data_IF_228633132888
#
_entry.id   IF_228633132888
#
_cell.length_a   1.000
_cell.length_b   1.000
_cell.length_c   1.000
_cell.angle_alpha   90.00
_cell.angle_beta   90.00
_cell.angle_gamma   90.00
#
_symmetry.space_group_name_H-M   'P 1'
#
loop_
_entity.id
_entity.type
_entity.pdbx_description
1 polymer ?
#
# COMPACT_ATOMS: atom_id res chain seq x y z
N UNK A 1 -48.80 3.30 59.02
CA UNK A 1 -48.40 1.86 60.03
C UNK A 1 -46.47 2.21 59.30
N UNK A 2 -45.86 2.82 60.23
CA UNK A 2 -45.08 2.71 61.06
C UNK A 2 -44.04 1.87 60.73
N UNK A 3 -42.49 2.14 60.76
CA UNK A 3 -41.74 2.72 62.12
C UNK A 3 -40.26 2.74 61.24
N UNK A 4 -39.65 3.72 60.61
CA UNK A 4 -38.90 4.55 62.00
C UNK A 4 -37.47 3.68 62.24
N UNK A 5 -36.42 4.22 61.47
CA UNK A 5 -35.26 5.03 62.31
C UNK A 5 -34.04 4.00 63.27
N UNK A 6 -32.34 4.31 62.66
CA UNK A 6 -31.92 5.14 64.16
C UNK A 6 -30.63 5.12 63.08
N UNK A 7 -29.98 6.05 62.56
CA UNK A 7 -28.65 6.39 62.90
C UNK A 7 -27.89 6.07 64.28
N UNK A 8 -26.78 5.88 64.35
CA UNK A 8 -25.64 7.25 64.75
C UNK A 8 -24.04 6.86 64.45
N UNK A 9 -23.83 8.22 64.20
CA UNK A 9 -22.62 8.82 64.53
C UNK A 9 -21.32 8.33 64.69
N UNK A 10 -20.48 9.04 63.94
CA UNK A 10 -19.49 9.47 64.03
C UNK A 10 -18.00 8.84 64.49
N UNK A 11 -16.51 8.78 64.00
CA UNK A 11 -15.59 8.78 64.09
C UNK A 11 -14.29 9.74 63.32
N UNK A 12 -13.63 10.60 63.30
CA UNK A 12 -12.80 11.20 62.69
C UNK A 12 -11.71 10.26 62.81
N UNK A 13 -10.78 10.02 61.59
CA UNK A 13 -9.19 9.73 61.28
C UNK A 13 -8.95 10.31 60.31
N UNK A 14 -8.29 11.28 60.32
CA UNK A 14 -7.20 11.96 59.19
C UNK A 14 -6.29 11.39 58.94
N UNK A 15 -6.01 11.01 57.40
CA UNK A 15 -4.51 10.76 57.03
C UNK A 15 -4.35 11.21 55.85
N UNK A 16 -3.27 12.39 55.57
CA UNK A 16 -2.60 12.14 54.28
C UNK A 16 -2.04 11.35 54.36
N UNK A 17 -2.84 10.87 52.50
CA UNK A 17 -1.64 10.20 51.90
C UNK A 17 -1.18 10.43 50.43
N UNK A 18 -0.14 11.42 50.08
CA UNK A 18 0.46 10.84 49.47
C UNK A 18 -0.02 10.78 48.16
N UNK A 19 -0.24 11.98 46.61
CA UNK A 19 -0.78 11.83 45.34
C UNK A 19 0.74 11.40 44.80
N UNK A 20 1.07 9.79 44.66
CA UNK A 20 1.86 9.75 44.05
C UNK A 20 1.48 9.18 42.21
N UNK A 21 1.50 10.09 41.39
CA UNK A 21 1.03 9.58 40.09
C UNK A 21 1.97 8.18 40.10
N UNK A 22 1.15 7.18 39.08
CA UNK A 22 1.91 6.02 38.09
C UNK A 22 3.04 6.69 37.53
N UNK A 23 4.09 6.80 37.76
CA UNK A 23 5.30 6.76 36.64
C UNK A 23 4.89 5.86 35.82
N UNK A 24 4.86 6.00 34.42
CA UNK A 24 4.42 5.30 33.32
C UNK A 24 5.79 4.60 32.98
N UNK A 25 6.38 3.19 33.71
CA UNK A 25 6.95 2.42 33.54
C UNK A 25 7.70 2.58 32.08
N UNK A 26 8.90 2.63 31.53
CA UNK A 26 9.09 2.73 29.90
C UNK A 26 9.51 0.98 30.64
N UNK A 27 8.85 0.30 30.35
CA UNK A 27 9.51 -1.47 30.09
C UNK A 27 11.14 -1.15 29.17
N UNK A 28 11.53 -1.58 30.08
CA UNK A 28 13.30 -2.43 29.72
C UNK A 28 13.21 -3.03 28.62
N UNK A 29 13.11 -2.64 27.26
CA UNK A 29 13.41 -2.98 26.07
C UNK A 29 14.53 -4.51 26.41
N UNK A 30 13.85 -5.66 26.16
CA UNK A 30 14.64 -6.72 26.01
C UNK A 30 15.81 -6.85 25.09
N UNK A 31 17.07 -6.46 25.11
CA UNK A 31 18.27 -6.64 24.50
C UNK A 31 18.23 -7.31 23.66
N UNK A 32 17.40 -8.84 23.66
CA UNK A 32 17.52 -9.89 22.83
C UNK A 32 16.03 -10.35 22.26
N UNK A 33 15.32 -9.17 21.99
CA UNK A 33 13.96 -9.02 21.08
C UNK A 33 14.90 -8.24 20.20
N UNK A 34 14.17 -9.01 18.52
CA UNK A 34 14.38 -8.11 17.64
C UNK A 34 13.58 -6.67 17.38
N UNK A 35 14.23 -6.04 16.89
CA UNK A 35 13.52 -4.76 16.99
C UNK A 35 11.86 -4.74 15.68
N UNK A 36 10.99 -4.02 16.24
CA UNK A 36 9.63 -4.46 15.59
C UNK A 36 9.15 -4.29 14.44
N UNK A 37 10.62 -3.31 13.49
CA UNK A 37 10.23 -2.63 11.82
C UNK A 37 11.74 -3.43 11.49
N UNK A 38 12.05 -4.66 12.17
CA UNK A 38 13.24 -5.00 11.36
C UNK A 38 13.27 -5.01 10.02
N UNK A 39 14.44 -5.16 9.45
CA UNK A 39 14.33 -5.41 7.60
C UNK A 39 15.51 -6.07 7.44
N UNK A 40 16.05 -6.89 6.57
CA UNK A 40 17.02 -7.15 5.64
C UNK A 40 17.66 -7.24 4.12
N UNK A 41 18.00 -6.72 3.69
CA UNK A 41 18.68 -6.62 2.38
C UNK A 41 19.53 -6.84 1.35
N UNK A 42 19.85 -6.96 0.08
CA UNK A 42 20.79 -7.37 -0.47
C UNK A 42 21.88 -6.26 -0.64
N UNK A 43 23.07 -6.37 -0.30
CA UNK A 43 24.15 -5.44 -0.10
C UNK A 43 24.52 -4.79 -1.68
N UNK A 44 23.44 -4.63 -2.19
CA UNK A 44 23.66 -4.29 -3.81
C UNK A 44 22.70 -3.12 -3.78
N UNK A 45 21.20 -3.11 -3.19
CA UNK A 45 20.31 -2.65 -3.34
C UNK A 45 20.34 -1.20 -3.13
N UNK A 46 20.85 -0.56 -1.78
CA UNK A 46 21.32 1.16 -1.42
C UNK A 46 22.01 1.64 -2.70
N UNK A 47 23.35 0.92 -3.90
CA UNK A 47 23.64 1.18 -5.07
C UNK A 47 22.46 1.12 -5.45
N UNK A 48 21.52 0.71 -6.13
CA UNK A 48 20.47 0.58 -7.25
C UNK A 48 19.80 1.91 -7.12
N UNK A 49 19.55 2.43 -5.68
CA UNK A 49 18.33 3.79 -5.42
C UNK A 49 19.78 4.26 -5.88
N UNK A 50 20.95 4.50 -5.45
CA UNK A 50 21.79 5.76 -5.62
C UNK A 50 22.00 6.22 -7.10
N UNK A 51 22.14 5.07 -7.88
CA UNK A 51 22.31 4.99 -9.08
C UNK A 51 21.00 5.34 -9.96
N UNK A 52 20.00 5.25 -9.71
CA UNK A 52 18.38 5.07 -9.97
C UNK A 52 18.14 6.74 -9.52
N UNK A 53 18.70 7.20 -8.98
CA UNK A 53 18.47 8.69 -8.42
C UNK A 53 16.86 8.64 -7.91
N UNK A 54 16.36 7.50 -6.94
CA UNK A 54 14.93 8.23 -6.15
C UNK A 54 14.46 7.25 -4.66
N UNK A 55 13.78 6.77 -4.34
CA UNK A 55 13.24 6.31 -3.21
C UNK A 55 11.81 5.86 -3.56
N UNK A 56 12.14 4.41 -2.64
CA UNK A 56 10.53 3.86 -2.77
C UNK A 56 9.43 4.20 -1.82
N UNK A 57 8.45 4.20 -1.52
CA UNK A 57 7.32 4.70 -1.07
C UNK A 57 6.70 3.12 -1.23
N UNK A 58 6.43 2.31 0.01
CA UNK A 58 5.27 0.95 0.21
C UNK A 58 4.33 1.54 0.99
N UNK A 59 3.38 0.93 1.39
CA UNK A 59 2.15 1.25 2.07
C UNK A 59 2.08 -0.01 2.30
N UNK A 60 1.28 -0.56 3.96
CA UNK A 60 1.74 -1.82 4.55
C UNK A 60 -0.13 -1.80 5.02
N UNK A 61 -0.84 -2.00 4.54
CA UNK A 61 -2.36 -1.87 5.28
C UNK A 61 -2.54 -1.93 6.90
N UNK A 62 -1.61 -3.70 6.47
CA UNK A 62 -2.18 -4.42 7.74
C UNK A 62 -0.93 -3.58 9.65
N UNK A 63 0.37 -3.51 8.44
CA UNK A 63 0.89 -2.65 9.61
C UNK A 63 0.65 -1.36 9.97
N UNK A 64 -0.34 -0.53 9.12
CA UNK A 64 -0.69 0.94 9.49
C UNK A 64 0.23 1.51 9.05
N UNK A 65 1.61 1.54 7.90
CA UNK A 65 2.98 2.03 7.68
C UNK A 65 2.76 2.74 6.15
N UNK A 66 2.89 3.68 5.70
CA UNK A 66 3.72 4.32 4.82
C UNK A 66 5.26 3.84 5.02
N UNK A 67 5.99 3.43 4.06
CA UNK A 67 7.54 2.96 4.38
C UNK A 67 7.94 3.83 3.50
N UNK A 68 8.79 4.49 3.61
CA UNK A 68 9.96 5.37 2.85
C UNK A 68 11.18 4.53 2.75
N UNK A 69 11.56 3.40 1.86
CA UNK A 69 12.87 2.80 1.52
C UNK A 69 14.06 4.18 0.99
N UNK A 70 14.82 4.43 1.31
CA UNK A 70 15.51 5.43 0.96
C UNK A 70 17.69 5.68 1.15
N UNK A 71 18.50 5.86 0.02
CA UNK A 71 19.78 5.76 0.42
C UNK A 71 20.33 6.43 1.24
N UNK A 72 20.87 6.41 2.33
CA UNK A 72 21.54 7.03 3.49
C UNK A 72 22.73 6.44 3.06
N UNK A 73 23.64 7.21 2.63
CA UNK A 73 25.37 7.23 1.82
C UNK A 73 25.72 6.01 1.78
N UNK A 74 24.90 5.13 0.98
CA UNK A 74 25.52 3.57 0.96
C UNK A 74 24.80 2.94 2.17
N UNK A 75 23.90 2.98 2.72
CA UNK A 75 23.05 2.44 3.81
C UNK A 75 21.71 2.38 3.29
N UNK A 76 21.03 1.22 3.58
CA UNK A 76 19.49 1.54 3.22
C UNK A 76 18.54 2.05 4.65
N UNK A 77 18.24 3.05 4.34
CA UNK A 77 17.50 3.54 5.23
C UNK A 77 16.03 3.42 5.29
N UNK A 78 15.14 2.50 6.47
CA UNK A 78 13.63 2.55 6.17
C UNK A 78 13.11 3.67 7.01
N UNK A 79 12.58 4.08 6.77
CA UNK A 79 11.27 5.29 7.67
C UNK A 79 10.26 5.28 7.06
N UNK A 80 9.79 5.14 8.55
CA UNK A 80 8.16 4.91 8.87
C UNK A 80 7.34 5.92 9.29
N UNK A 81 6.11 6.24 8.17
CA UNK A 81 4.77 7.17 9.05
C UNK A 81 3.51 6.45 9.46
N UNK A 82 2.93 6.52 10.52
CA UNK A 82 1.60 6.23 10.93
C UNK A 82 0.80 6.58 9.54
N UNK A 83 -0.08 5.99 9.01
CA UNK A 83 -1.47 5.87 8.38
C UNK A 83 -2.42 4.81 8.88
N UNK A 84 -3.56 4.67 9.33
CA UNK A 84 -5.15 4.22 9.57
C UNK A 84 -4.88 3.38 8.24
N UNK A 85 -4.39 1.92 7.96
CA UNK A 85 -4.49 1.21 6.65
C UNK A 85 -4.10 1.61 5.63
N UNK A 86 -3.33 1.94 5.39
CA UNK A 86 -2.69 3.12 3.94
C UNK A 86 -2.76 1.96 2.70
N UNK A 87 -3.39 2.47 1.95
CA UNK A 87 -3.55 1.31 0.87
C UNK A 87 -2.68 1.63 -0.68
N UNK A 88 -3.54 2.69 -1.55
CA UNK A 88 -3.33 3.01 -2.82
C UNK A 88 -2.25 4.06 -2.65
N UNK A 89 -1.59 4.32 -3.57
CA UNK A 89 -0.42 5.27 -3.44
C UNK A 89 -0.62 5.57 -4.92
N UNK A 90 -0.43 7.22 -5.33
CA UNK A 90 -0.69 7.98 -6.39
C UNK A 90 0.55 9.23 -6.33
N UNK A 91 1.41 9.52 -7.28
CA UNK A 91 2.83 10.05 -7.57
C UNK A 91 2.29 11.30 -8.57
N UNK A 92 2.44 12.39 -8.82
CA UNK A 92 2.44 13.12 -9.97
C UNK A 92 3.09 14.51 -9.81
N UNK A 93 4.33 14.64 -10.26
CA UNK A 93 5.11 16.22 -10.05
C UNK A 93 4.92 16.98 -9.12
N UNK A 94 5.55 16.32 -8.37
CA UNK A 94 6.02 16.99 -6.30
C UNK A 94 4.29 16.86 -5.80
N UNK A 95 3.61 16.45 -5.79
CA UNK A 95 2.30 15.66 -5.57
C UNK A 95 1.94 14.04 -5.00
N UNK A 96 1.99 13.77 -4.08
CA UNK A 96 1.74 12.71 -3.19
C UNK A 96 -0.22 12.28 -2.89
N UNK A 97 -0.58 11.16 -2.73
CA UNK A 97 -1.55 10.78 -2.63
C UNK A 97 -1.68 9.40 -2.41
N UNK A 98 -1.94 9.61 -0.43
CA UNK A 98 -1.86 7.97 0.30
C UNK A 98 -3.56 7.94 0.34
N UNK A 99 -4.15 6.62 -0.51
CA UNK A 99 -5.41 6.35 0.19
C UNK A 99 -5.45 4.95 1.24
N UNK A 100 -6.32 5.92 2.35
CA UNK A 100 -6.46 4.99 3.49
C UNK A 100 -7.99 4.54 4.05
N UNK A 101 -8.03 3.84 5.00
CA UNK A 101 -9.34 3.05 5.64
C UNK A 101 -10.82 4.09 5.04
N UNK A 102 -10.62 5.03 5.31
CA UNK A 102 -12.14 6.30 5.42
C UNK A 102 -11.38 7.72 4.95
N UNK A 103 -9.97 7.83 4.09
CA UNK A 103 -9.94 9.21 3.44
C UNK A 103 -8.32 8.52 2.23
N UNK A 104 -8.58 9.94 1.93
CA UNK A 104 -6.91 10.28 1.07
C UNK A 104 -6.67 11.27 1.37
N UNK A 105 -5.32 11.23 1.81
CA UNK A 105 -4.17 12.33 2.27
C UNK A 105 -3.63 12.70 0.74
N UNK A 106 -3.47 13.83 0.42
CA UNK A 106 -2.63 14.69 -0.43
C UNK A 106 -1.76 15.24 0.47
N UNK A 107 -0.57 15.17 -0.47
CA UNK A 107 0.72 16.08 0.26
C UNK A 107 1.33 16.64 -1.14
N UNK A 108 2.16 17.52 -0.93
CA UNK A 108 3.19 18.30 -1.49
C UNK A 108 4.42 18.27 -1.23
N UNK A 109 5.30 18.10 -2.31
CA UNK A 109 6.88 18.41 -1.55
C UNK A 109 6.77 20.04 -1.66
N UNK A 110 7.79 20.86 -0.63
CA UNK A 110 7.85 21.56 -0.26
C UNK A 110 9.58 21.56 0.20
N UNK A 111 10.22 21.98 -0.68
CA UNK A 111 11.87 21.64 -0.59
C UNK A 111 12.27 22.55 0.31
N UNK A 112 11.37 23.73 0.56
CA UNK A 112 12.13 24.92 1.09
C UNK A 112 11.93 24.46 3.10
N UNK A 113 11.39 23.17 3.32
CA UNK A 113 11.15 22.68 4.86
C UNK A 113 12.50 21.86 5.20
N UNK A 114 13.42 21.34 3.96
CA UNK A 114 14.21 20.42 4.14
C UNK A 114 15.68 21.05 4.73
N UNK A 115 15.91 22.18 4.78
CA UNK A 115 16.66 22.82 5.46
C UNK A 115 16.26 22.76 7.23
N UNK A 116 15.31 22.58 7.44
CA UNK A 116 14.80 22.91 9.02
C UNK A 116 14.79 21.37 8.70
N UNK A 117 14.53 20.37 8.36
CA UNK A 117 14.54 19.02 9.18
C UNK A 117 16.05 18.64 9.19
N UNK A 118 17.00 19.23 8.37
CA UNK A 118 18.28 18.93 8.61
C UNK A 118 19.20 19.72 9.40
N UNK A 119 18.51 20.89 10.17
CA UNK A 119 19.19 21.62 11.39
C UNK A 119 18.25 21.08 12.83
N UNK A 120 17.39 20.18 12.66
CA UNK A 120 16.80 19.44 13.55
C UNK A 120 17.61 18.17 14.00
N UNK A 121 18.11 17.67 13.36
CA UNK A 121 19.30 16.62 13.66
C UNK A 121 20.13 17.06 14.55
N UNK A 122 20.31 16.22 15.80
CA UNK A 122 21.80 16.41 16.45
C UNK A 122 22.56 16.33 15.62
N UNK A 123 22.82 15.58 14.70
CA UNK A 123 24.33 14.81 14.19
C UNK A 123 24.42 16.27 13.29
N UNK A 124 25.55 17.81 13.61
CA UNK A 124 25.54 18.66 12.93
C UNK A 124 26.44 18.21 11.46
N UNK A 125 26.45 17.15 11.03
CA UNK A 125 27.74 16.98 10.33
C UNK A 125 27.20 16.89 8.50
N UNK A 126 25.88 16.71 9.07
CA UNK A 126 24.75 16.35 7.35
C UNK A 126 24.51 17.88 7.01
N UNK A 127 24.73 18.76 6.71
CA UNK A 127 23.97 20.28 5.99
C UNK A 127 23.67 19.33 4.36
N UNK A 128 22.14 19.57 4.59
CA UNK A 128 21.08 19.12 3.12
C UNK A 128 21.26 17.77 3.27
N UNK A 129 20.80 17.02 4.04
CA UNK A 129 20.22 15.42 4.09
C UNK A 129 19.24 14.97 2.71
N UNK A 130 17.89 15.89 3.42
CA UNK A 130 16.75 15.61 2.63
C UNK A 130 16.45 16.56 1.70
N UNK A 131 16.10 15.97 0.30
CA UNK A 131 16.14 16.71 -0.56
C UNK A 131 14.85 16.97 -1.07
N UNK A 132 13.41 15.81 -0.48
CA UNK A 132 12.17 16.35 -0.84
C UNK A 132 11.41 16.56 0.58
N UNK A 133 10.52 17.55 0.93
CA UNK A 133 9.72 16.94 1.81
C UNK A 133 8.09 17.48 1.69
N UNK A 134 7.50 16.13 1.90
CA UNK A 134 5.71 15.91 1.37
C UNK A 134 5.25 16.57 2.69
N UNK A 135 4.10 17.72 2.43
CA UNK A 135 3.43 18.14 3.74
C UNK A 135 2.30 17.86 3.35
N UNK A 136 1.14 17.88 3.98
CA UNK A 136 -0.30 17.76 4.19
C UNK A 136 -1.23 18.56 3.55
N UNK A 137 -1.97 18.49 2.24
CA UNK A 137 -2.42 19.64 1.74
C UNK A 137 -3.82 19.58 2.02
N UNK A 138 -4.61 18.21 2.07
CA UNK A 138 -5.75 18.27 1.87
C UNK A 138 -6.17 16.63 2.27
N UNK A 139 -6.71 16.43 3.09
CA UNK A 139 -7.53 15.46 3.38
C UNK A 139 -9.06 14.95 3.41
N UNK A 140 -9.26 14.02 2.15
CA UNK A 140 -10.85 13.84 1.84
C UNK A 140 -11.54 12.62 1.92
N UNK A 141 -12.46 12.61 2.77
CA UNK A 141 -13.19 11.49 3.68
C UNK A 141 -14.13 10.80 2.83
N UNK A 142 -13.62 9.40 2.18
CA UNK A 142 -14.57 8.50 1.55
C UNK A 142 -15.67 7.47 2.32
N UNK A 143 -15.73 7.91 3.79
CA UNK A 143 -15.52 6.33 4.29
C UNK A 143 -15.07 5.29 3.94
N UNK A 144 -15.11 3.70 4.79
CA UNK A 144 -14.70 2.50 4.26
C UNK A 144 -15.09 2.33 2.62
N UNK A 145 -15.09 2.90 2.03
CA UNK A 145 -14.99 2.25 0.61
C UNK A 145 -14.20 1.08 -0.45
N UNK A 146 -13.14 0.52 0.72
CA UNK A 146 -11.90 0.08 0.60
C UNK A 146 -11.26 0.10 -0.75
N UNK A 147 -10.64 1.26 -0.85
CA UNK A 147 -9.40 1.81 -1.74
C UNK A 147 -8.42 0.91 -2.17
N UNK A 148 -8.16 0.95 -3.55
CA UNK A 148 -7.14 0.03 -3.83
C UNK A 148 -6.07 0.80 -4.99
N UNK A 149 -5.95 0.86 -5.90
CA UNK A 149 -4.94 1.86 -6.50
C UNK A 149 -5.44 2.77 -7.13
N UNK A 150 -4.57 3.88 -7.31
CA UNK A 150 -5.03 5.36 -7.30
C UNK A 150 -3.70 6.11 -8.57
N UNK A 151 -4.12 6.91 -9.20
CA UNK A 151 -3.36 7.64 -10.40
C UNK A 151 -4.45 9.36 -10.67
N UNK A 152 -3.31 9.76 -10.87
CA UNK A 152 -3.82 11.41 -11.12
C UNK A 152 -4.26 11.36 -13.02
N UNK A 153 -5.59 11.72 -12.89
CA UNK A 153 -5.29 11.88 -14.30
C UNK A 153 -5.90 13.59 -14.79
N UNK A 154 -5.39 14.13 -15.50
CA UNK A 154 -5.56 15.77 -15.95
C UNK A 154 -5.22 16.43 -14.38
N UNK A 155 -4.65 16.13 -13.17
CA UNK A 155 -4.97 16.88 -12.17
C UNK A 155 -5.96 16.23 -11.27
N UNK A 156 -6.96 15.09 -11.38
CA UNK A 156 -7.99 14.92 -10.91
C UNK A 156 -7.54 13.81 -10.44
N UNK A 157 -7.80 13.11 -9.12
CA UNK A 157 -7.28 12.35 -8.35
C UNK A 157 -8.67 11.01 -8.65
N UNK A 158 -8.20 9.95 -9.53
CA UNK A 158 -9.03 8.70 -9.76
C UNK A 158 -8.54 7.41 -8.87
N UNK A 159 -9.65 6.73 -8.29
CA UNK A 159 -9.12 5.35 -7.31
C UNK A 159 -10.07 4.51 -7.70
N UNK A 160 -9.84 3.15 -7.42
CA UNK A 160 -10.46 1.70 -7.65
C UNK A 160 -11.40 1.82 -6.06
N UNK A 161 -12.40 1.98 -6.02
CA UNK A 161 -13.42 1.89 -4.88
C UNK A 161 -13.81 0.55 -5.03
N UNK A 162 -13.44 -0.37 -4.54
CA UNK A 162 -13.51 -1.69 -4.42
C UNK A 162 -14.74 -2.46 -3.51
N UNK A 163 -15.08 -1.55 -2.74
CA UNK A 163 -16.69 -1.86 -2.23
C UNK A 163 -17.81 -1.54 -3.09
N UNK A 164 -17.82 -0.45 -4.13
CA UNK A 164 -18.97 -0.35 -4.93
C UNK A 164 -18.56 -0.65 -6.51
N UNK A 165 -17.51 -1.80 -6.67
CA UNK A 165 -16.96 -1.64 -7.92
C UNK A 165 -16.94 -1.31 -9.06
N UNK A 166 -16.16 0.11 -8.70
CA UNK A 166 -16.00 1.43 -9.79
C UNK A 166 -14.75 1.96 -9.76
N UNK A 167 -14.50 2.50 -10.87
CA UNK A 167 -13.81 3.94 -10.81
C UNK A 167 -14.15 4.82 -9.70
N UNK A 168 -13.91 5.54 -9.42
CA UNK A 168 -14.33 6.75 -8.43
C UNK A 168 -13.00 7.93 -8.43
N UNK A 169 -13.44 9.11 -8.28
CA UNK A 169 -13.01 10.38 -8.09
C UNK A 169 -13.66 10.99 -6.79
N UNK A 170 -12.76 12.04 -6.45
CA UNK A 170 -13.37 12.75 -4.78
C UNK A 170 -14.56 13.60 -5.40
N UNK A 171 -15.34 13.80 -4.67
CA UNK A 171 -16.52 15.25 -4.69
C UNK A 171 -16.55 16.12 -3.72
N UNK A 172 -16.98 17.15 -4.12
CA UNK A 172 -16.93 18.04 -2.96
C UNK A 172 -18.28 18.02 -2.44
N UNK A 173 -19.27 16.94 -2.38
CA UNK A 173 -20.78 17.06 -1.97
C UNK A 173 -21.03 15.39 -1.36
N UNK A 174 -20.23 14.54 -1.90
CA UNK A 174 -20.47 13.22 -1.69
C UNK A 174 -18.77 12.58 -0.69
N UNK A 175 -19.14 11.13 -0.92
CA UNK A 175 -18.20 10.51 -0.35
C UNK A 175 -16.72 10.36 -1.73
N UNK A 176 -17.90 9.97 -2.55
CA UNK A 176 -16.85 9.89 -3.97
C UNK A 176 -17.58 10.27 -4.98
N UNK A 177 -17.46 10.19 -6.20
CA UNK A 177 -18.16 10.64 -7.70
C UNK A 177 -17.74 9.55 -8.12
N UNK A 178 -18.62 8.43 -8.81
CA UNK A 178 -18.32 7.39 -9.74
C UNK A 178 -18.14 7.57 -10.70
N UNK A 179 -16.80 7.02 -11.86
CA UNK A 179 -17.12 7.41 -13.15
C UNK A 179 -17.08 6.60 -14.07
N UNK A 180 -16.47 4.96 -13.64
CA UNK A 180 -16.87 3.68 -14.69
C UNK A 180 -16.95 2.68 -13.55
N UNK A 181 -17.67 1.52 -13.88
CA UNK A 181 -18.16 0.12 -13.39
C UNK A 181 -18.29 -0.55 -14.31
N UNK A 182 -17.73 -2.07 -14.51
CA UNK A 182 -17.75 -2.80 -15.39
C UNK A 182 -19.47 -3.01 -15.69
N UNK A 183 -19.67 -3.54 -16.96
CA UNK A 183 -20.96 -3.65 -17.75
C UNK A 183 -21.74 -4.53 -17.08
N UNK A 184 -20.59 -6.03 -16.45
CA UNK A 184 -21.63 -6.85 -15.43
C UNK A 184 -22.32 -6.42 -14.43
N UNK A 185 -21.43 -5.50 -13.43
CA UNK A 185 -21.93 -4.74 -12.15
C UNK A 185 -22.90 -4.21 -12.42
N UNK A 186 -24.30 -4.11 -12.23
CA UNK A 186 -25.59 -3.50 -12.70
C UNK A 186 -26.01 -2.61 -11.42
N UNK A 187 -26.03 -2.70 -10.41
CA UNK A 187 -26.02 -2.06 -9.24
C UNK A 187 -24.68 -1.21 -8.32
N UNK A 188 -24.79 -0.01 -8.40
CA UNK A 188 -24.12 1.09 -7.68
C UNK A 188 -24.37 0.68 -6.33
N UNK A 189 -23.99 -0.24 -5.28
CA UNK A 189 -23.97 -0.88 -4.20
C UNK A 189 -22.85 -0.96 -3.51
N UNK A 190 -23.07 -0.75 -2.06
CA UNK A 190 -21.39 -1.37 -1.24
C UNK A 190 -21.34 -3.35 -1.02
N UNK A 191 -20.87 -3.70 -1.97
CA UNK A 191 -20.77 -5.33 -1.69
C UNK A 191 -20.31 -6.13 -1.96
N UNK A 192 -19.08 -5.13 -2.99
CA UNK A 192 -17.52 -5.97 -3.23
C UNK A 192 -18.01 -6.97 -4.21
N UNK A 193 -18.82 -6.62 -5.31
CA UNK A 193 -19.19 -7.71 -6.00
C UNK A 193 -18.03 -8.43 -6.79
N UNK A 194 -16.90 -7.83 -7.43
CA UNK A 194 -15.90 -8.50 -8.17
C UNK A 194 -14.61 -8.22 -8.02
N UNK A 195 -14.68 -7.44 -6.71
CA UNK A 195 -13.14 -6.86 -6.25
C UNK A 195 -11.98 -6.32 -7.28
N UNK A 196 -13.03 -5.22 -7.43
CA UNK A 196 -11.93 -4.30 -8.86
C UNK A 196 -10.96 -4.21 -7.63
N UNK A 197 -9.32 -3.97 -8.37
CA UNK A 197 -8.52 -3.71 -7.77
C UNK A 197 -6.82 -3.08 -8.46
N UNK A 198 -6.98 -3.38 -9.15
CA UNK A 198 -6.04 -2.56 -10.20
C UNK A 198 -6.29 -1.58 -11.19
N UNK A 199 -5.52 -0.81 -11.46
CA UNK A 199 -5.74 0.26 -12.66
C UNK A 199 -4.59 0.50 -13.08
N UNK A 200 -4.31 0.45 -14.66
CA UNK A 200 -3.20 1.14 -15.61
C UNK A 200 -3.44 1.97 -16.39
N UNK A 201 -2.68 3.07 -16.02
CA UNK A 201 -2.88 4.11 -17.29
C UNK A 201 -2.35 3.86 -18.56
N UNK A 202 -2.97 4.27 -19.36
CA UNK A 202 -2.24 4.70 -21.17
C UNK A 202 -2.56 5.62 -21.73
N UNK A 203 -1.75 6.64 -22.07
CA UNK A 203 -2.06 7.90 -22.80
C UNK A 203 -2.99 8.91 -22.07
N UNK A 204 -2.62 8.87 -20.77
CA UNK A 204 -2.64 9.85 -19.85
C UNK A 204 -4.17 9.76 -19.36
N UNK A 205 -4.86 8.51 -19.19
CA UNK A 205 -6.49 8.10 -18.76
C UNK A 205 -6.16 6.23 -18.36
N UNK A 206 -7.14 5.93 -17.51
CA UNK A 206 -7.31 4.59 -17.19
C UNK A 206 -7.85 4.15 -17.75
N UNK A 207 -7.04 3.25 -18.41
CA UNK A 207 -7.14 2.21 -19.74
C UNK A 207 -7.54 1.13 -19.12
N UNK A 208 -6.84 0.46 -18.19
CA UNK A 208 -6.95 -0.78 -17.94
C UNK A 208 -7.50 -1.00 -16.21
N UNK A 209 -7.95 -2.21 -15.95
CA UNK A 209 -8.53 -2.37 -14.42
C UNK A 209 -8.33 -4.64 -14.06
N UNK A 210 -7.89 -4.52 -13.07
CA UNK A 210 -8.15 -5.80 -12.80
C UNK A 210 -9.60 -6.10 -11.32
N UNK A 211 -10.01 -7.11 -11.50
CA UNK A 211 -10.79 -7.75 -10.66
C UNK A 211 -10.60 -9.44 -10.54
N UNK A 212 -10.98 -9.28 -9.36
CA UNK A 212 -10.64 -10.93 -8.79
C UNK A 212 -12.22 -11.50 -9.47
N UNK A 213 -12.87 -11.55 -9.91
CA UNK A 213 -13.83 -12.38 -10.62
C UNK A 213 -15.46 -11.55 -11.54
N UNK A 214 -15.56 -12.24 -12.44
CA UNK A 214 -16.42 -11.32 -13.48
C UNK A 214 -18.04 -12.13 -12.93
N UNK A 215 -18.38 -11.29 -11.47
CA UNK A 215 -19.85 -11.86 -10.61
C UNK A 215 -20.21 -10.48 -9.96
N UNK A 216 -21.30 -10.65 -10.01
CA UNK A 216 -22.76 -9.78 -9.84
C UNK A 216 -23.55 -9.71 -8.87
N UNK A 217 -22.72 -10.18 -7.89
CA UNK A 217 -23.29 -10.77 -6.21
C UNK A 217 -22.32 -10.30 -5.03
N UNK A 218 -22.72 -9.75 -4.40
CA UNK A 218 -21.98 -9.60 -3.06
C UNK A 218 -21.06 -10.48 -2.84
N UNK A 219 -19.72 -10.19 -2.96
CA UNK A 219 -18.56 -11.22 -2.73
C UNK A 219 -18.33 -11.76 -3.49
N UNK A 220 -18.95 -11.90 -4.74
CA UNK A 220 -19.20 -13.33 -5.34
C UNK A 220 -17.88 -13.84 -5.96
N UNK A 221 -16.91 -12.89 -6.09
CA UNK A 221 -15.30 -13.36 -6.77
C UNK A 221 -14.75 -14.48 -5.51
N UNK A 222 -15.06 -14.30 -4.50
CA UNK A 222 -14.49 -15.69 -3.35
C UNK A 222 -14.59 -16.82 -3.88
N UNK A 223 -15.65 -17.29 -4.28
CA UNK A 223 -16.36 -18.64 -4.95
C UNK A 223 -15.24 -19.41 -6.21
N UNK A 224 -14.21 -18.58 -6.72
CA UNK A 224 -12.97 -18.82 -7.25
C UNK A 224 -11.97 -17.78 -7.55
N UNK A 225 -11.09 -18.05 -6.28
CA UNK A 225 -10.32 -17.15 -6.49
C UNK A 225 -8.70 -17.78 -7.48
N UNK A 226 -8.77 -19.44 -7.29
CA UNK A 226 -7.77 -19.57 -8.50
C UNK A 226 -7.73 -19.35 -9.88
N UNK A 227 -8.47 -19.26 -10.72
CA UNK A 227 -8.60 -18.39 -11.77
C UNK A 227 -10.09 -17.43 -12.31
N UNK A 228 -10.48 -17.00 -11.55
CA UNK A 228 -11.73 -16.18 -11.59
C UNK A 228 -11.29 -14.79 -11.80
N UNK A 229 -10.91 -14.28 -12.04
CA UNK A 229 -9.47 -13.00 -11.74
C UNK A 229 -9.90 -12.90 -13.05
N UNK A 230 -9.95 -11.58 -14.00
CA UNK A 230 -9.64 -10.76 -14.99
C UNK A 230 -8.85 -9.88 -15.42
N UNK A 231 -8.86 -9.63 -16.38
CA UNK A 231 -8.47 -7.70 -16.97
C UNK A 231 -9.71 -7.11 -17.70
N UNK A 232 -9.84 -5.74 -17.52
CA UNK A 232 -10.99 -5.47 -18.56
C UNK A 232 -10.18 -4.27 -19.17
N UNK A 233 -10.50 -3.44 -20.22
CA UNK A 233 -10.62 -2.76 -20.72
C UNK A 233 -11.39 -1.28 -20.64
N UNK A 234 -11.27 -0.29 -20.12
CA UNK A 234 -12.16 0.54 -19.44
C UNK A 234 -12.67 1.12 -20.75
N UNK A 235 -12.44 1.45 -21.88
CA UNK A 235 -12.97 2.34 -23.07
C UNK A 235 -13.62 1.55 -23.63
N UNK A 236 -13.87 0.49 -24.19
CA UNK A 236 -14.62 -0.91 -24.90
C UNK A 236 -15.38 -1.50 -23.70
N UNK A 237 -15.03 -1.49 -22.69
CA UNK A 237 -15.82 -2.36 -21.04
C UNK A 237 -15.71 -3.52 -21.26
N UNK A 238 -14.69 -3.84 -22.17
CA UNK A 238 -14.68 -5.65 -22.58
C UNK A 238 -13.55 -6.60 -21.73
N UNK A 239 -13.93 -8.00 -21.41
CA UNK A 239 -12.81 -8.48 -20.64
C UNK A 239 -11.95 -8.89 -21.39
N UNK A 240 -10.51 -8.28 -21.71
CA UNK A 240 -9.28 -8.92 -22.39
C UNK A 240 -9.16 -10.26 -21.92
N UNK A 241 -8.37 -10.31 -20.62
CA UNK A 241 -8.53 -11.41 -20.10
C UNK A 241 -9.06 -12.30 -19.04
N UNK A 242 -9.00 -13.68 -18.70
CA UNK A 242 -9.52 -14.43 -17.74
C UNK A 242 -9.19 -15.57 -17.61
N UNK A 243 -9.10 -16.20 -16.33
CA UNK A 243 -8.20 -17.47 -16.01
C UNK A 243 -7.01 -16.90 -15.03
N UNK A 244 -6.64 -15.70 -14.49
CA UNK A 244 -6.19 -15.06 -13.62
C UNK A 244 -6.50 -15.48 -12.09
N UNK A 245 -4.93 -15.92 -11.64
CA UNK A 245 -5.33 -15.94 -10.22
C UNK A 245 -5.29 -14.45 -9.28
N UNK A 246 -6.05 -14.22 -9.16
CA UNK A 246 -6.33 -13.31 -7.81
C UNK A 246 -4.92 -11.94 -8.70
N UNK A 247 -5.64 -11.43 -9.73
CA UNK A 247 -4.60 -10.26 -10.45
C UNK A 247 -4.39 -9.04 -9.75
N UNK A 248 -3.64 -8.23 -9.66
CA UNK A 248 -3.70 -7.22 -9.06
C UNK A 248 -2.20 -5.80 -10.17
N UNK A 249 -2.61 -4.97 -9.70
CA UNK A 249 -1.48 -3.84 -10.31
C UNK A 249 -0.97 -3.72 -11.48
N UNK A 250 -1.84 -3.94 -12.80
CA UNK A 250 -1.67 -3.74 -14.00
C UNK A 250 -0.88 -2.49 -13.90
N UNK A 251 0.00 -2.61 -14.97
CA UNK A 251 0.69 -1.29 -15.35
C UNK A 251 1.44 -1.38 -16.98
N UNK A 252 0.90 -0.04 -17.92
CA UNK A 252 1.73 -0.23 -19.07
C UNK A 252 2.68 0.32 -18.92
N UNK A 253 4.10 -0.17 -19.03
CA UNK A 253 5.44 0.23 -19.35
C UNK A 253 5.72 -0.28 -20.67
N UNK A 254 6.70 0.33 -21.12
CA UNK A 254 7.28 0.26 -22.57
C UNK A 254 7.00 -0.82 -23.33
N UNK A 255 5.59 -0.02 -23.84
CA UNK A 255 4.42 -0.80 -24.73
C UNK A 255 4.18 -2.04 -24.40
N UNK A 256 3.69 -2.17 -22.47
CA UNK A 256 3.61 -3.34 -22.67
C UNK A 256 2.67 -3.49 -21.72
N UNK A 257 1.47 -4.45 -21.12
CA UNK A 257 0.38 -4.39 -20.15
C UNK A 257 1.43 -5.57 -19.37
N UNK A 258 1.68 -4.81 -18.09
CA UNK A 258 2.32 -6.05 -16.87
C UNK A 258 1.04 -6.27 -16.05
N UNK A 259 1.09 -7.64 -15.27
CA UNK A 259 0.17 -7.78 -14.57
C UNK A 259 0.78 -8.22 -13.39
N UNK A 260 0.15 -8.48 -12.03
CA UNK A 260 0.95 -9.31 -11.28
C UNK A 260 -0.62 -10.28 -11.05
N UNK A 261 -0.08 -11.82 -11.40
CA UNK A 261 -0.33 -12.59 -11.30
C UNK A 261 0.03 -13.52 -9.54
N UNK A 262 -1.21 -12.83 -8.43
CA UNK A 262 -0.92 -12.41 -7.32
C UNK A 262 -0.85 -13.90 -6.21
N UNK A 263 -2.12 -14.77 -6.56
CA UNK A 263 -2.35 -16.25 -6.07
C UNK A 263 -1.63 -17.20 -6.90
N UNK A 264 -0.98 -17.13 -7.90
CA UNK A 264 0.40 -17.70 -8.09
C UNK A 264 2.14 -17.06 -7.32
N UNK A 265 1.88 -15.75 -7.48
CA UNK A 265 3.21 -15.21 -7.17
C UNK A 265 3.45 -14.57 -8.20
N UNK A 266 3.18 -14.52 -9.40
CA UNK A 266 4.01 -14.29 -10.61
C UNK A 266 3.83 -12.91 -10.66
N UNK A 267 4.74 -12.41 -11.73
CA UNK A 267 5.03 -11.16 -12.33
C UNK A 267 5.05 -11.70 -13.66
N UNK A 268 4.17 -11.04 -14.76
CA UNK A 268 3.88 -11.18 -15.87
C UNK A 268 3.53 -9.90 -17.05
N UNK A 269 3.53 -10.23 -18.57
CA UNK A 269 2.00 -9.54 -19.52
C UNK A 269 1.67 -9.68 -20.05
N UNK A 270 0.79 -9.32 -20.59
CA UNK A 270 -0.36 -9.60 -21.14
C UNK A 270 -0.40 -9.17 -22.48
N UNK A 271 -0.68 -10.45 -23.83
CA UNK A 271 -0.87 -10.06 -25.21
C UNK A 271 -2.16 -9.46 -25.19
N UNK A 272 -2.15 -8.61 -25.94
CA UNK A 272 -3.90 -7.15 -26.15
C UNK A 272 -4.08 -8.16 -27.27
N UNK A 273 -3.73 -8.76 -27.99
CA UNK A 273 -4.44 -9.30 -29.44
C UNK A 273 -5.24 -10.40 -28.89
N UNK A 274 -4.26 -11.33 -27.92
CA UNK A 274 -4.68 -12.57 -27.93
C UNK A 274 -5.34 -13.32 -26.25
N UNK A 275 -5.53 -11.95 -25.60
CA UNK A 275 -5.74 -11.70 -24.31
C UNK A 275 -4.92 -12.88 -23.27
N UNK A 276 -3.68 -13.45 -23.63
CA UNK A 276 -2.89 -15.01 -23.14
C UNK A 276 -1.75 -13.70 -21.93
N UNK A 277 -2.15 -14.32 -21.43
CA UNK A 277 -0.74 -14.14 -19.60
C UNK A 277 0.60 -15.11 -20.14
N UNK A 278 1.67 -14.14 -20.47
CA UNK A 278 2.88 -14.64 -20.37
C UNK A 278 3.59 -14.01 -18.68
N UNK A 279 3.84 -15.31 -18.24
CA UNK A 279 4.77 -15.50 -16.96
C UNK A 279 6.49 -14.85 -17.61
N UNK A 280 6.33 -14.24 -16.76
CA UNK A 280 8.20 -13.88 -16.73
C UNK A 280 8.81 -14.06 -15.26
N UNK A 281 8.79 -14.26 -14.17
CA UNK A 281 9.14 -14.45 -13.29
C UNK A 281 8.14 -15.05 -11.55
N UNK A 282 8.21 -16.00 -11.56
CA UNK A 282 7.55 -16.30 -9.84
C UNK A 282 8.18 -16.24 -8.84
N UNK A 283 7.91 -15.62 -7.74
CA UNK A 283 8.40 -14.99 -6.53
C UNK A 283 8.09 -15.54 -5.36
N UNK A 284 8.79 -15.41 -4.19
CA UNK A 284 8.62 -16.42 -2.83
C UNK A 284 7.26 -15.55 -1.90
N UNK A 285 6.07 -15.10 -2.52
CA UNK A 285 5.14 -14.36 -2.14
C UNK A 285 4.45 -14.05 -2.82
N UNK A 286 2.87 -13.40 -2.09
CA UNK A 286 1.48 -12.96 -2.42
C UNK A 286 2.22 -11.56 -3.27
N UNK A 287 1.96 -11.36 -4.71
CA UNK A 287 2.47 -10.02 -5.22
C UNK A 287 1.52 -9.38 -5.38
N UNK A 288 2.09 -7.79 -4.65
CA UNK A 288 0.98 -6.46 -4.62
C UNK A 288 1.99 -5.17 -4.66
N UNK A 289 1.56 -4.60 -5.63
CA UNK A 289 2.04 -3.40 -6.11
C UNK A 289 3.50 -3.16 -6.87
N UNK A 290 3.38 -2.83 -7.85
CA UNK A 290 4.63 -2.54 -9.15
C UNK A 290 5.12 -1.35 -8.92
N UNK A 291 6.08 -1.31 -9.20
CA UNK A 291 6.96 0.07 -10.44
C UNK A 291 7.64 0.00 -10.95
N UNK A 292 8.37 1.06 -11.92
CA UNK A 292 9.31 0.56 -12.41
C UNK A 292 10.85 1.39 -12.83
N UNK A 293 11.59 1.19 -13.16
CA UNK A 293 12.64 2.06 -13.48
C UNK A 293 13.78 1.72 -14.85
N UNK A 294 14.15 2.05 -15.82
CA UNK A 294 14.52 1.48 -16.56
C UNK A 294 14.23 -0.14 -16.80
N UNK A 295 15.20 -0.76 -16.64
CA UNK A 295 15.05 -2.62 -16.94
C UNK A 295 14.48 -3.51 -15.67
N UNK A 296 14.14 -2.77 -14.60
CA UNK A 296 13.77 -3.37 -13.53
C UNK A 296 12.73 -3.08 -12.68
N UNK A 297 11.85 -3.97 -12.72
CA UNK A 297 10.65 -3.70 -11.91
C UNK A 297 10.23 -3.92 -10.15
N UNK A 298 9.91 -3.03 -9.42
CA UNK A 298 10.01 -3.21 -8.31
C UNK A 298 8.68 -3.89 -7.49
N UNK A 299 8.82 -4.88 -6.80
CA UNK A 299 7.67 -6.23 -6.75
C UNK A 299 7.48 -5.85 -5.20
N UNK A 300 5.94 -5.91 -4.64
CA UNK A 300 5.36 -6.13 -3.42
C UNK A 300 5.54 -7.55 -2.98
N UNK A 301 5.62 -7.71 -2.08
CA UNK A 301 5.45 -9.52 -2.00
C UNK A 301 4.67 -9.24 -0.45
N UNK A 302 3.30 -10.25 -0.37
CA UNK A 302 2.87 -10.13 1.19
C UNK A 302 2.82 -11.75 2.03
N UNK A 303 3.01 -11.62 2.91
CA UNK A 303 2.94 -13.43 3.57
C UNK A 303 0.90 -13.28 3.72
N UNK A 304 0.98 -13.94 2.87
CA UNK A 304 -0.61 -14.44 2.77
C UNK A 304 -0.56 -15.41 3.90
N UNK A 305 -1.28 -15.54 4.91
CA UNK A 305 -2.02 -16.08 6.02
C UNK A 305 -2.81 -16.96 5.74
N UNK A 306 -3.02 -18.49 5.78
CA UNK A 306 -4.07 -19.46 5.78
C UNK A 306 -5.64 -19.08 6.16
N UNK A 307 -5.79 -18.28 5.81
CA UNK A 307 -7.34 -17.89 6.13
C UNK A 307 -8.33 -17.79 5.18
N UNK A 308 -9.86 -17.86 5.36
CA UNK A 308 -10.70 -18.00 4.58
C UNK A 308 -10.38 -17.40 2.85
N UNK A 309 -9.83 -15.87 2.87
CA UNK A 309 -9.58 -15.39 2.27
C UNK A 309 -8.66 -15.38 1.04
N UNK A 310 -7.53 -16.08 1.67
CA UNK A 310 -6.03 -16.94 0.93
C UNK A 310 -6.09 -18.52 0.65
N UNK A 311 -7.16 -19.43 1.15
CA UNK A 311 -6.92 -20.58 1.12
C UNK A 311 -7.35 -20.96 -0.71
N UNK A 312 -6.71 -21.83 -0.84
CA UNK A 312 -7.19 -22.31 -2.47
C UNK A 312 -6.62 -21.55 -3.44
N UNK A 313 -5.24 -20.77 -3.59
CA UNK A 313 -5.18 -20.55 -4.14
C UNK A 313 -3.51 -21.19 -4.71
N UNK A 314 -2.89 -21.12 -5.85
CA UNK A 314 -1.56 -21.76 -6.40
C UNK A 314 -0.58 -21.54 -4.98
N UNK A 315 -0.09 -20.30 -4.91
CA UNK A 315 0.44 -20.07 -4.22
C UNK A 315 0.91 -21.00 -2.63
N UNK A 316 0.06 -20.95 -1.78
CA UNK A 316 -0.15 -21.44 -0.90
C UNK A 316 -0.01 -23.61 -0.99
N UNK A 317 -0.42 -23.64 -2.05
CA UNK A 317 -0.30 -24.68 -2.36
C UNK A 317 1.39 -25.45 -2.89
N UNK A 318 2.01 -24.45 -3.16
CA UNK A 318 3.68 -24.44 -3.92
C UNK A 318 4.53 -23.73 -2.92
N UNK A 319 4.06 -22.79 -1.67
CA UNK A 319 5.32 -22.53 -0.79
C UNK A 319 4.90 -22.22 0.50
N UNK A 320 5.83 -23.33 1.46
CA UNK A 320 5.60 -23.24 2.80
C UNK A 320 5.61 -21.92 3.44
N UNK A 321 6.69 -21.29 3.13
CA UNK A 321 7.18 -20.14 3.91
C UNK A 321 6.99 -18.92 2.49
N UNK A 322 6.28 -18.01 3.07
CA UNK A 322 5.91 -16.73 1.89
C UNK A 322 6.57 -15.34 3.02
N UNK A 323 6.83 -14.88 1.57
CA UNK A 323 7.92 -13.60 2.45
C UNK A 323 7.11 -12.26 2.13
N UNK A 324 7.71 -11.27 3.16
CA UNK A 324 7.37 -9.95 3.20
C UNK A 324 8.02 -8.94 2.30
N UNK A 325 7.81 -7.90 1.26
CA UNK A 325 9.31 -6.92 1.41
C UNK A 325 9.21 -6.91 -0.15
N UNK A 326 10.03 -6.19 -0.50
CA UNK A 326 10.12 -5.58 -2.14
C UNK A 326 11.42 -6.47 -2.67
N UNK A 327 10.83 -6.87 -3.85
CA UNK A 327 11.62 -7.39 -5.12
C UNK A 327 12.15 -6.86 -6.27
N UNK A 328 13.58 -7.02 -6.19
CA UNK A 328 13.78 -6.33 -7.86
C UNK A 328 14.58 -7.21 -8.28
N UNK A 329 13.18 -7.05 -10.21
CA UNK A 329 13.24 -8.14 -10.70
C UNK A 329 13.53 -7.42 -12.19
N UNK A 330 15.08 -8.23 -12.95
CA UNK A 330 14.92 -7.21 -14.31
C UNK A 330 14.08 -8.35 -15.08
N UNK A 331 13.27 -7.22 -15.92
CA UNK A 331 12.24 -7.89 -16.71
C UNK A 331 12.27 -8.23 -18.08
N UNK A 332 13.90 -8.15 -18.37
CA UNK A 332 14.14 -8.89 -19.46
C UNK A 332 15.10 -10.34 -19.02
N UNK A 333 15.32 -10.83 -17.97
CA UNK A 333 15.96 -12.32 -17.67
C UNK A 333 14.55 -13.00 -16.92
N UNK A 334 14.25 -11.91 -15.92
CA UNK A 334 13.27 -12.55 -14.70
C UNK A 334 13.90 -12.95 -13.64
N UNK A 335 15.40 -12.56 -13.31
CA UNK A 335 15.69 -12.89 -12.55
C UNK A 335 15.90 -11.74 -11.00
N UNK A 336 15.79 -12.20 -10.07
CA UNK A 336 16.16 -11.25 -8.86
C UNK A 336 17.30 -10.62 -8.57
N UNK A 337 17.48 -9.41 -8.92
CA UNK A 337 18.49 -8.73 -8.83
C UNK A 337 18.92 -8.17 -7.31
N UNK A 338 17.63 -7.61 -6.32
CA UNK A 338 17.83 -7.13 -5.09
C UNK A 338 16.79 -7.75 -4.35
N UNK A 339 16.80 -7.20 -2.92
CA UNK A 339 15.66 -7.57 -2.09
C UNK A 339 15.80 -6.66 -0.77
N UNK A 340 14.28 -6.20 -0.37
CA UNK A 340 14.50 -5.69 0.79
C UNK A 340 13.16 -6.98 2.00
N UNK A 341 13.41 -7.48 2.58
CA UNK A 341 12.96 -8.21 3.38
C UNK A 341 12.05 -7.74 4.67
N UNK A 342 11.03 -7.54 4.79
CA UNK A 342 10.35 -7.30 5.93
C UNK A 342 10.42 -8.58 7.14
N UNK A 343 11.02 -8.74 8.66
CA UNK A 343 10.97 -9.81 9.44
C UNK A 343 10.12 -10.35 10.60
N UNK A 344 9.69 -8.49 10.80
CA UNK A 344 8.85 -9.15 11.71
C UNK A 344 7.44 -8.60 12.03
N UNK A 345 6.94 -7.04 12.66
CA UNK A 345 5.74 -6.48 11.75
C UNK A 345 5.10 -6.16 10.80
N UNK A 346 5.89 -6.30 9.78
CA UNK A 346 5.00 -5.97 8.34
C UNK A 346 5.12 -7.06 7.97
N UNK A 347 3.72 -7.77 7.19
CA UNK A 347 3.53 -8.91 6.68
C UNK A 347 2.97 -8.67 5.28
N UNK A 348 2.16 -7.53 5.26
CA UNK A 348 1.66 -7.20 3.53
C UNK A 348 2.10 -5.88 3.50
N UNK A 349 2.20 -5.31 2.27
CA UNK A 349 2.08 -4.84 1.14
C UNK A 349 1.24 -4.60 0.33
N UNK A 350 0.72 -3.44 -0.01
CA UNK A 350 -0.45 -3.01 -0.98
C UNK A 350 0.08 -2.14 -2.03
N UNK A 351 1.25 -1.41 -1.78
CA UNK A 351 1.19 -0.44 -2.89
C UNK A 351 3.08 -0.15 -2.95
N UNK A 352 3.87 -0.64 -4.27
CA UNK A 352 5.08 0.34 -4.24
C UNK A 352 4.93 0.98 -5.81
N UNK A 353 5.38 2.30 -5.03
CA UNK A 353 5.99 3.45 -5.78
C UNK A 353 7.34 4.40 -6.03
N UNK A 354 7.44 4.45 -7.32
CA UNK A 354 9.13 4.75 -7.20
C UNK A 354 9.24 6.65 -6.65
N UNK A 355 9.87 7.35 -6.23
CA UNK A 355 9.75 8.52 -6.29
C UNK A 355 11.26 9.18 -6.40
N UNK A 356 10.78 9.38 -7.98
CA UNK A 356 11.92 9.37 -8.88
C UNK A 356 12.67 11.01 -8.61
N UNK A 357 14.02 10.98 -8.65
CA UNK A 357 15.02 12.70 -8.54
C UNK A 357 14.68 12.52 -6.99
N UNK A 358 14.47 12.03 -5.84
CA UNK A 358 14.67 12.03 -4.46
C UNK A 358 15.67 10.77 -4.03
N UNK A 359 16.19 11.06 -3.39
CA UNK A 359 17.17 10.58 -2.73
C UNK A 359 16.80 10.07 -1.46
N UNK A 360 16.63 11.09 -0.30
CA UNK A 360 16.28 11.07 1.03
C UNK A 360 15.48 12.02 1.00
N UNK A 361 14.11 11.57 0.90
CA UNK A 361 12.53 12.49 1.29
C UNK A 361 12.27 12.06 2.44
N UNK A 362 11.02 13.33 3.30
CA UNK A 362 10.40 13.07 4.54
C UNK A 362 9.36 12.95 3.36
N UNK A 363 8.12 12.36 4.54
CA UNK A 363 6.97 13.15 4.42
C UNK A 363 6.53 13.69 5.91
N UNK A 364 5.95 14.79 6.18
CA UNK A 364 4.86 15.08 7.44
C UNK A 364 3.92 14.56 7.66
N UNK A 365 3.05 14.41 8.59
CA UNK A 365 1.83 13.60 8.68
C UNK A 365 1.58 14.55 10.45
N UNK A 366 0.36 13.89 10.59
CA UNK A 366 -0.59 14.44 12.02
C UNK A 366 0.47 13.79 12.77
N UNK A 367 1.30 12.68 12.57
CA UNK A 367 2.37 12.43 14.14
C UNK A 367 3.25 12.64 14.03
N UNK A 368 3.93 14.01 13.01
CA UNK A 368 5.07 14.62 13.43
C UNK A 368 5.68 15.45 14.14
#
# INVERSE_FOLDING_TARGET
MSESAETPADESADNSADKSSPEESQGAVDPNQPPPLRSVHTSNLPQIFEQGNFSLLVTTYQAGKLVVLRNDKGVLNTHFRNFHKPMGLAIEGGKLAVGCNIDVWEFHNVPAVCAKLDESDENKETAFKHDACFLPRRSHTTGDVQIHEMAWVDGELWFINTAFSCLATRSDINSFEPRWRPSFVTELVPGDYCHLNGLAMREGRVRYVTALGETNTPGGWRDNKRDGGILIDVDSNEVITRGLSMPHSPRWYREQLWILESGNGGIGTIDLNSGKYREIAQLPGFTRGISFLGPLAFVGLSQVRESAVFSGIPLVERLEERTCGVWVINMETGETVAFCRFEDAVQEIFAVEILGGSRFPDLINHDA
#
